data_IF_702925470291
#
_entry.id   IF_702925470291
#
_cell.length_a   1.000
_cell.length_b   1.000
_cell.length_c   1.000
_cell.angle_alpha   90.00
_cell.angle_beta   90.00
_cell.angle_gamma   90.00
#
_symmetry.space_group_name_H-M   'P 1'
#
loop_
_entity.id
_entity.type
_entity.pdbx_description
1 polymer ?
#
# COMPACT_ATOMS: atom_id res chain seq x y z
N UNK A 1 12.58 -6.09 -2.24
CA UNK A 1 11.67 -5.83 -1.17
C UNK A 1 11.56 -6.82 -0.31
N UNK A 2 11.04 -8.25 -0.67
CA UNK A 2 11.24 -9.71 0.06
C UNK A 2 12.45 -9.92 0.85
N UNK A 3 13.85 -9.11 0.44
CA UNK A 3 14.74 -9.57 1.50
C UNK A 3 14.79 -8.38 2.95
N UNK A 4 14.52 -7.25 2.71
CA UNK A 4 13.97 -6.68 3.85
C UNK A 4 12.96 -7.13 4.59
N UNK A 5 11.85 -8.08 4.70
CA UNK A 5 11.02 -8.58 5.20
C UNK A 5 11.99 -9.40 5.93
N UNK A 6 12.70 -10.62 5.54
CA UNK A 6 13.38 -11.49 6.09
C UNK A 6 14.60 -11.11 7.10
N UNK A 7 14.95 -10.02 6.86
CA UNK A 7 16.31 -9.54 7.91
C UNK A 7 15.20 -8.72 8.75
N UNK A 8 14.37 -8.11 8.74
CA UNK A 8 13.25 -7.42 9.59
C UNK A 8 12.89 -8.32 10.68
N UNK A 9 12.63 -9.84 9.96
CA UNK A 9 11.84 -10.91 11.13
C UNK A 9 12.66 -11.62 11.50
N UNK A 10 14.07 -12.14 10.69
CA UNK A 10 15.36 -12.31 11.61
C UNK A 10 15.51 -11.66 12.79
N UNK A 11 15.64 -10.14 12.57
CA UNK A 11 16.70 -9.71 13.35
C UNK A 11 15.07 -9.53 14.36
N UNK A 12 14.22 -9.63 14.47
CA UNK A 12 13.56 -9.65 15.44
C UNK A 12 13.12 -10.27 16.40
N UNK A 13 13.49 -11.45 15.62
CA UNK A 13 13.58 -13.04 16.31
C UNK A 13 14.55 -13.66 17.02
N UNK A 14 15.44 -12.66 17.03
CA UNK A 14 16.96 -13.04 17.31
C UNK A 14 16.72 -11.77 18.93
N UNK A 15 16.58 -10.18 18.73
CA UNK A 15 16.41 -9.73 19.61
C UNK A 15 15.54 -10.20 20.54
N UNK A 16 13.99 -11.01 20.36
CA UNK A 16 13.25 -11.76 21.21
C UNK A 16 13.96 -12.69 22.32
N UNK A 17 14.77 -13.07 21.28
CA UNK A 17 15.03 -14.31 22.03
C UNK A 17 16.35 -13.80 23.00
N UNK A 18 17.08 -12.88 22.35
CA UNK A 18 17.86 -12.50 23.20
C UNK A 18 17.89 -11.50 24.56
N UNK A 19 16.53 -11.23 24.40
CA UNK A 19 15.57 -10.16 25.41
C UNK A 19 15.25 -11.25 26.56
N UNK A 20 14.45 -12.36 25.98
CA UNK A 20 14.35 -13.53 26.88
C UNK A 20 15.42 -14.32 27.62
N UNK A 21 16.28 -14.44 26.99
CA UNK A 21 17.73 -15.10 28.00
C UNK A 21 17.80 -13.77 28.43
N UNK A 22 18.21 -12.46 28.39
CA UNK A 22 18.47 -11.36 29.36
C UNK A 22 17.31 -10.95 30.47
N UNK A 23 16.31 -11.21 30.55
CA UNK A 23 15.06 -11.32 31.18
C UNK A 23 15.33 -12.62 32.34
N UNK A 24 16.00 -13.55 31.85
CA UNK A 24 15.64 -14.97 32.69
C UNK A 24 17.04 -14.74 33.35
N UNK A 25 17.98 -14.16 33.08
CA UNK A 25 19.30 -13.59 33.40
C UNK A 25 18.74 -12.82 34.94
N UNK A 26 18.29 -11.45 34.53
CA UNK A 26 17.63 -10.96 35.67
C UNK A 26 17.29 -11.48 36.51
N UNK A 27 16.23 -12.23 36.12
CA UNK A 27 15.06 -12.67 37.00
C UNK A 27 15.51 -13.64 38.23
N UNK A 28 17.20 -14.13 37.29
CA UNK A 28 17.63 -14.86 38.60
C UNK A 28 18.03 -14.15 39.83
N UNK A 29 19.36 -13.45 39.11
CA UNK A 29 19.80 -12.40 39.81
C UNK A 29 19.19 -11.54 40.77
N UNK A 30 17.56 -11.06 40.55
CA UNK A 30 17.16 -10.50 40.99
C UNK A 30 16.43 -11.17 42.49
N UNK A 31 16.03 -12.70 42.17
CA UNK A 31 15.61 -13.39 43.17
C UNK A 31 16.22 -13.69 44.44
N UNK A 32 17.53 -13.56 43.98
CA UNK A 32 18.52 -13.48 45.68
C UNK A 32 18.73 -12.31 46.21
N UNK A 33 18.73 -11.22 45.12
CA UNK A 33 18.28 -9.84 46.43
C UNK A 33 17.20 -9.51 47.40
N UNK A 34 16.12 -10.03 47.28
CA UNK A 34 14.95 -9.79 47.77
C UNK A 34 14.40 -8.43 48.13
N UNK A 35 14.49 -7.96 46.76
CA UNK A 35 14.36 -5.88 46.61
C UNK A 35 12.86 -5.92 46.36
N UNK A 36 12.42 -5.31 46.78
CA UNK A 36 10.81 -4.57 47.01
C UNK A 36 10.75 -4.01 45.57
N UNK A 37 11.81 -3.22 44.83
CA UNK A 37 11.80 -3.00 43.57
C UNK A 37 11.38 -3.85 41.97
N UNK A 38 11.23 -5.02 42.40
CA UNK A 38 10.91 -6.52 41.48
C UNK A 38 10.01 -5.85 40.32
N UNK A 39 8.79 -5.01 40.45
CA UNK A 39 7.86 -4.59 39.82
C UNK A 39 8.35 -3.91 38.87
N UNK A 40 9.00 -2.46 39.40
CA UNK A 40 9.37 -1.53 38.41
C UNK A 40 10.57 -1.90 37.51
N UNK A 41 11.52 -3.03 37.98
CA UNK A 41 12.33 -3.60 37.11
C UNK A 41 11.58 -4.24 36.01
N UNK A 42 10.77 -5.29 36.25
CA UNK A 42 9.78 -5.63 35.21
C UNK A 42 9.45 -5.15 34.37
N UNK A 43 8.38 -3.98 34.89
CA UNK A 43 7.84 -3.04 33.78
C UNK A 43 9.08 -2.46 32.36
N UNK A 44 10.13 -1.77 33.67
CA UNK A 44 10.97 -1.23 32.80
C UNK A 44 11.98 -2.45 31.80
N UNK A 45 11.64 -3.56 32.23
CA UNK A 45 12.08 -4.54 30.61
C UNK A 45 11.41 -4.63 30.20
N UNK A 46 10.09 -4.64 29.75
CA UNK A 46 8.96 -5.04 29.20
C UNK A 46 8.99 -3.77 28.41
N UNK A 47 8.92 -2.72 28.49
CA UNK A 47 9.03 -1.61 27.97
C UNK A 47 10.21 -1.70 27.12
N UNK A 48 11.43 -1.47 27.66
CA UNK A 48 12.95 -1.38 26.87
C UNK A 48 13.06 -2.13 25.89
N UNK A 49 12.56 -4.00 26.45
CA UNK A 49 12.98 -4.80 25.26
C UNK A 49 11.91 -5.02 24.46
N UNK A 50 10.80 -5.47 25.40
CA UNK A 50 10.00 -5.97 24.51
C UNK A 50 8.50 -5.14 23.29
N UNK A 51 8.77 -3.92 23.68
CA UNK A 51 8.02 -2.52 22.64
C UNK A 51 8.85 -2.30 21.52
N UNK A 52 10.17 -2.56 21.19
CA UNK A 52 11.07 -2.26 20.06
C UNK A 52 10.90 -3.49 19.29
N UNK A 53 10.83 -4.79 20.34
CA UNK A 53 10.94 -5.99 19.47
C UNK A 53 9.18 -6.16 18.63
N UNK A 54 8.21 -5.58 19.58
CA UNK A 54 6.90 -5.54 19.04
C UNK A 54 6.99 -5.06 17.51
N UNK A 55 7.20 -3.70 18.18
CA UNK A 55 6.79 -2.68 17.11
C UNK A 55 7.53 -3.16 15.56
N UNK A 56 9.28 -4.05 15.57
CA UNK A 56 9.57 -4.77 14.34
C UNK A 56 8.78 -5.82 13.67
N UNK A 57 8.15 -6.87 14.79
CA UNK A 57 7.60 -7.30 14.47
C UNK A 57 6.11 -7.19 13.75
N UNK A 58 5.38 -6.19 14.51
CA UNK A 58 4.39 -5.52 13.50
C UNK A 58 4.12 -4.48 12.51
N UNK A 59 5.54 -4.21 12.18
CA UNK A 59 5.97 -3.13 11.30
C UNK A 59 6.46 -4.72 9.65
N UNK A 60 6.96 -5.50 10.55
CA UNK A 60 7.10 -6.73 9.64
C UNK A 60 6.21 -7.25 8.88
N UNK A 61 4.90 -7.74 10.25
CA UNK A 61 3.76 -7.84 9.42
C UNK A 61 3.13 -7.34 8.48
N UNK A 62 2.90 -5.97 9.04
CA UNK A 62 2.58 -5.07 8.10
C UNK A 62 2.87 -4.84 6.85
N UNK A 63 4.17 -4.90 6.77
CA UNK A 63 4.51 -5.25 5.62
C UNK A 63 4.10 -6.19 4.63
N UNK A 64 4.13 -7.63 4.92
CA UNK A 64 4.16 -8.74 4.60
C UNK A 64 2.16 -9.13 4.15
N UNK A 65 1.71 -7.97 5.12
CA UNK A 65 0.01 -8.19 4.75
C UNK A 65 -0.23 -7.10 3.44
N UNK A 66 0.74 -5.88 3.22
CA UNK A 66 0.52 -5.47 2.11
C UNK A 66 0.83 -5.98 0.74
N UNK A 67 1.65 -6.86 1.11
CA UNK A 67 2.57 -7.38 -0.28
C UNK A 67 1.80 -8.81 -1.02
N UNK A 68 0.97 -9.16 0.14
CA UNK A 68 0.05 -10.45 0.13
C UNK A 68 -1.16 -9.77 -0.45
N UNK A 69 -1.89 -8.92 -0.47
CA UNK A 69 -2.96 -7.40 -1.21
C UNK A 69 -2.70 -7.00 -3.01
N UNK A 70 -1.13 -6.87 -2.87
CA UNK A 70 -0.85 -6.48 -4.20
C UNK A 70 0.02 -8.29 -5.23
N UNK A 71 0.18 -8.98 -4.49
CA UNK A 71 0.00 -10.47 -5.21
C UNK A 71 -1.23 -10.71 -5.60
N UNK A 72 -2.30 -10.77 -5.03
CA UNK A 72 -3.81 -11.20 -4.66
C UNK A 72 -4.47 -10.42 -6.20
N UNK A 73 -3.70 -9.35 -6.18
CA UNK A 73 -4.16 -8.45 -7.16
C UNK A 73 -3.95 -8.54 -8.54
N UNK A 74 -2.16 -8.66 -8.31
CA UNK A 74 -1.86 -9.45 -9.69
C UNK A 74 -1.69 -10.56 -10.29
N UNK A 75 -2.55 -11.33 -9.19
CA UNK A 75 -2.68 -12.93 -9.89
C UNK A 75 -3.80 -13.22 -9.82
N UNK A 76 -5.11 -11.79 -9.78
CA UNK A 76 -6.48 -12.14 -10.33
C UNK A 76 -6.79 -12.47 -12.16
N UNK A 77 -6.45 -13.16 -12.41
CA UNK A 77 -6.77 -13.14 -14.37
C UNK A 77 -7.73 -12.12 -14.47
N UNK A 78 -6.87 -11.74 -15.27
CA UNK A 78 -7.00 -10.35 -16.22
C UNK A 78 -8.20 -11.41 -16.76
N UNK A 79 -9.77 -11.05 -16.23
CA UNK A 79 -11.09 -10.83 -17.05
C UNK A 79 -10.70 -10.63 -18.55
N UNK A 80 -10.00 -11.72 -19.61
CA UNK A 80 -10.15 -11.76 -20.95
C UNK A 80 -11.20 -10.89 -21.15
N UNK A 81 -11.34 -9.63 -21.79
CA UNK A 81 -12.52 -9.05 -22.38
C UNK A 81 -13.31 -9.65 -23.05
N UNK A 82 -14.49 -10.54 -22.86
CA UNK A 82 -14.81 -11.63 -23.66
C UNK A 82 -15.22 -10.84 -25.03
N UNK A 83 -14.49 -11.86 -26.22
CA UNK A 83 -14.89 -10.92 -27.80
C UNK A 83 -16.39 -11.06 -27.76
N UNK A 84 -16.73 -9.84 -27.74
CA UNK A 84 -17.88 -9.49 -28.12
C UNK A 84 -18.25 -10.39 -29.44
N UNK A 85 -19.17 -10.91 -29.48
CA UNK A 85 -19.20 -11.98 -30.77
C UNK A 85 -19.99 -10.22 -31.92
N UNK A 86 -19.21 -10.11 -32.34
CA UNK A 86 -19.58 -9.34 -33.03
C UNK A 86 -21.03 -9.66 -33.86
N UNK A 87 -22.47 -9.81 -33.86
CA UNK A 87 -23.76 -10.11 -34.65
C UNK A 87 -23.01 -9.24 -35.80
N UNK A 88 -22.92 -9.48 -36.75
CA UNK A 88 -22.60 -9.08 -38.32
C UNK A 88 -23.69 -8.22 -38.79
N UNK A 89 -23.93 -6.78 -38.82
CA UNK A 89 -25.23 -6.83 -39.19
C UNK A 89 -25.33 -7.26 -40.78
N UNK A 90 -26.42 -7.41 -41.43
CA UNK A 90 -26.46 -7.36 -42.85
C UNK A 90 -25.72 -6.67 -44.05
N UNK A 91 -25.96 -7.54 -44.45
CA UNK A 91 -24.95 -6.49 -45.53
C UNK A 91 -25.64 -5.13 -46.38
N UNK A 92 -25.41 -3.95 -46.22
CA UNK A 92 -26.07 -2.69 -46.74
C UNK A 92 -25.63 -2.94 -47.97
N UNK A 93 -26.23 -3.22 -48.93
CA UNK A 93 -25.71 -2.70 -50.71
C UNK A 93 -25.21 -1.15 -50.74
N UNK A 94 -23.84 -1.60 -51.58
CA UNK A 94 -23.33 -0.44 -51.35
C UNK A 94 -23.70 0.57 -52.47
N UNK A 95 -24.32 1.82 -52.44
CA UNK A 95 -24.76 3.09 -52.91
C UNK A 95 -23.45 3.94 -53.17
N UNK A 96 -22.88 3.73 -54.06
CA UNK A 96 -21.74 4.83 -54.74
C UNK A 96 -22.15 6.56 -54.62
N UNK A 97 -22.04 7.15 -53.77
CA UNK A 97 -22.60 8.46 -53.43
C UNK A 97 -20.57 8.87 -53.27
N UNK A 98 -20.64 9.70 -54.82
CA UNK A 98 -19.54 10.54 -55.25
C UNK A 98 -18.90 11.86 -54.25
N UNK A 99 -18.28 11.48 -53.20
CA UNK A 99 -18.50 12.79 -52.52
C UNK A 99 -16.79 13.22 -53.00
N UNK A 100 -16.74 14.41 -53.08
CA UNK A 100 -16.09 15.58 -53.61
C UNK A 100 -15.08 15.51 -52.12
N UNK A 101 -13.91 15.73 -52.20
CA UNK A 101 -12.70 15.93 -51.31
C UNK A 101 -12.60 17.57 -50.80
N UNK A 102 -13.47 18.33 -50.08
CA UNK A 102 -12.71 19.39 -50.08
C UNK A 102 -11.43 19.39 -48.43
N UNK A 103 -10.83 19.83 -49.06
CA UNK A 103 -9.71 19.79 -47.73
C UNK A 103 -9.81 20.96 -47.14
N UNK A 104 -10.52 20.49 -45.95
CA UNK A 104 -10.32 21.78 -44.94
C UNK A 104 -9.57 21.94 -43.87
N UNK A 105 -8.35 22.69 -43.67
CA UNK A 105 -7.07 22.68 -42.89
C UNK A 105 -7.97 22.95 -41.98
N UNK A 106 -7.36 21.75 -41.49
CA UNK A 106 -7.96 21.90 -39.63
C UNK A 106 -6.63 22.53 -38.66
N UNK A 107 -7.39 24.10 -38.22
CA UNK A 107 -6.75 24.88 -37.27
C UNK A 107 -6.06 24.20 -35.61
N UNK A 108 -5.03 24.29 -35.24
CA UNK A 108 -4.55 24.02 -34.23
C UNK A 108 -5.80 23.92 -33.19
N UNK A 109 -5.82 23.00 -32.46
CA UNK A 109 -6.88 22.80 -31.15
C UNK A 109 -6.04 23.60 -29.74
N UNK A 110 -6.44 24.41 -29.24
CA UNK A 110 -5.48 25.13 -28.01
C UNK A 110 -5.40 24.21 -27.12
N UNK A 111 -4.31 24.67 -26.66
CA UNK A 111 -4.20 23.83 -25.28
C UNK A 111 -4.61 23.46 -24.10
N UNK A 112 -4.73 22.18 -23.60
CA UNK A 112 -5.25 21.64 -22.61
C UNK A 112 -5.23 22.66 -21.60
N UNK A 113 -6.67 22.62 -20.98
CA UNK A 113 -6.81 24.31 -19.50
C UNK A 113 -6.34 22.86 -18.25
N UNK A 114 -5.28 23.18 -17.61
CA UNK A 114 -4.86 22.50 -16.09
C UNK A 114 -6.22 22.21 -15.12
N UNK A 115 -6.61 20.93 -15.48
CA UNK A 115 -6.91 20.44 -14.23
C UNK A 115 -6.72 20.94 -12.61
N UNK A 116 -7.30 21.62 -11.48
CA UNK A 116 -6.74 21.77 -10.80
C UNK A 116 -6.84 21.01 -9.99
N UNK A 117 -6.02 20.24 -9.81
CA UNK A 117 -5.22 19.85 -8.27
C UNK A 117 -5.34 19.34 -6.75
N UNK A 118 -5.75 19.16 -6.01
CA UNK A 118 -5.53 19.34 -5.01
C UNK A 118 -5.19 18.21 -3.45
N UNK A 119 -4.15 18.42 -3.14
CA UNK A 119 -3.33 17.74 -2.69
C UNK A 119 -4.05 17.29 -0.94
N UNK A 120 -4.39 15.57 -1.13
CA UNK A 120 -5.11 14.96 0.12
C UNK A 120 -4.34 14.11 0.72
N UNK A 121 -4.28 13.59 1.72
CA UNK A 121 -3.72 13.44 2.52
C UNK A 121 -3.93 11.79 2.98
N UNK A 122 -3.81 10.56 2.85
CA UNK A 122 -4.30 9.12 3.03
C UNK A 122 -4.63 9.34 4.55
N UNK A 123 -5.14 8.82 4.94
CA UNK A 123 -6.06 8.14 6.32
C UNK A 123 -5.56 7.41 7.17
N UNK A 124 -4.60 6.26 5.96
CA UNK A 124 -4.47 4.87 6.10
C UNK A 124 -2.63 5.33 6.55
N UNK A 125 -2.27 5.93 5.96
CA UNK A 125 -0.72 6.21 5.95
C UNK A 125 0.00 7.53 6.03
N UNK A 126 -0.82 8.31 5.78
CA UNK A 126 -0.18 10.12 6.07
C UNK A 126 0.58 10.54 4.35
N UNK A 127 0.35 9.70 3.64
CA UNK A 127 1.38 9.89 1.97
C UNK A 127 0.59 11.28 1.68
N UNK A 128 0.85 12.06 1.33
CA UNK A 128 -0.01 13.20 -0.04
C UNK A 128 -0.23 12.92 -0.80
N UNK A 129 -0.82 13.14 -1.78
CA UNK A 129 -0.95 12.77 -3.07
C UNK A 129 -1.91 13.96 -3.73
N UNK A 130 -1.91 14.45 -4.79
CA UNK A 130 -2.17 15.28 -5.66
C UNK A 130 -3.75 14.91 -6.60
N UNK A 131 -4.79 15.15 -5.96
CA UNK A 131 -5.84 14.11 -6.71
C UNK A 131 -6.45 15.17 -7.41
N UNK A 132 -7.59 15.30 -8.73
CA UNK A 132 -8.12 15.91 -9.28
C UNK A 132 -9.35 16.20 -8.15
N UNK A 133 -9.95 17.64 -8.23
CA UNK A 133 -11.29 17.70 -7.46
C UNK A 133 -12.15 17.01 -8.20
N UNK A 134 -12.85 15.97 -7.24
CA UNK A 134 -14.18 15.35 -7.69
C UNK A 134 -13.70 13.54 -8.17
N UNK A 135 -12.51 13.67 -8.53
CA UNK A 135 -12.27 12.03 -8.87
C UNK A 135 -11.58 11.22 -7.17
N UNK A 136 -12.24 10.18 -7.57
CA UNK A 136 -11.30 9.30 -6.08
C UNK A 136 -10.05 8.27 -6.95
N UNK A 137 -8.64 8.76 -6.64
CA UNK A 137 -7.81 7.73 -6.98
C UNK A 137 -7.67 7.47 -5.57
N UNK A 138 -6.32 6.16 -5.81
CA UNK A 138 -6.03 5.10 -4.64
C UNK A 138 -4.52 6.14 -4.36
N UNK A 139 -4.05 6.09 -3.44
CA UNK A 139 -2.97 6.38 -2.96
C UNK A 139 -2.09 4.99 -3.04
N UNK A 140 -0.78 5.97 -3.24
CA UNK A 140 0.33 5.02 -3.95
C UNK A 140 1.11 4.41 -2.83
N UNK A 141 0.68 4.71 -1.97
CA UNK A 141 1.56 4.26 -0.30
C UNK A 141 0.39 2.59 -0.20
N UNK A 142 -0.75 2.98 0.35
CA UNK A 142 -1.36 2.58 1.01
C UNK A 142 -2.52 1.67 -0.03
N UNK A 143 -3.24 2.41 -1.12
CA UNK A 143 -4.17 1.53 -2.05
C UNK A 143 -5.68 2.11 -1.58
N UNK A 144 -5.42 2.70 -0.33
CA UNK A 144 -6.84 3.16 0.09
C UNK A 144 -6.95 4.27 -0.63
N UNK A 145 -8.96 4.44 -0.93
CA UNK A 145 -9.13 5.24 -1.65
C UNK A 145 -9.15 6.87 -1.54
N UNK A 146 -8.08 7.76 -1.97
CA UNK A 146 -8.15 9.07 -1.91
C UNK A 146 -9.81 9.99 -2.37
N UNK A 147 -10.40 10.64 -1.62
CA UNK A 147 -11.03 11.39 -2.67
C UNK A 147 -10.76 12.45 -1.83
N UNK A 148 -10.80 13.93 -2.95
CA UNK A 148 -10.91 15.12 -2.65
C UNK A 148 -12.30 15.68 -2.37
N UNK A 149 -12.55 15.77 -0.81
CA UNK A 149 -14.04 16.65 -0.68
C UNK A 149 -13.88 18.10 -1.18
N UNK A 150 -14.41 18.54 -2.21
CA UNK A 150 -14.50 19.88 -3.04
C UNK A 150 -15.18 20.80 -2.34
#
# INVERSE_FOLDING_TARGET
MRFFSHILTTLGVLLAFASLLFTVVVGLITSESGSSDLSTSIWALVFMFYLPTFLLLFFGHRIRRNLRLKLEAASQPVQQPRPVQVIQPPPQQRVETRTVINVVESKPAPAPKKAVSVSVECKGCGARKAVIAGESSPCDYCGSPLTARG
#
